data_IF_251913475552
#
_entry.id   IF_251913475552
#
_cell.length_a   1.000
_cell.length_b   1.000
_cell.length_c   1.000
_cell.angle_alpha   90.00
_cell.angle_beta   90.00
_cell.angle_gamma   90.00
#
_symmetry.space_group_name_H-M   'P 1'
#
loop_
_entity.id
_entity.type
_entity.pdbx_description
1 polymer ?
#
# COMPACT_ATOMS: atom_id res chain seq x y z
N UNK A 1 -12.12 9.20 4.21
CA UNK A 1 -13.69 8.20 4.56
C UNK A 1 -13.48 8.29 6.25
N UNK A 2 -14.63 8.94 7.22
CA UNK A 2 -14.56 8.47 8.36
C UNK A 2 -14.57 7.20 8.69
N UNK A 3 -13.87 6.60 9.13
CA UNK A 3 -13.58 5.27 9.57
C UNK A 3 -14.44 5.38 11.10
N UNK A 4 -15.45 4.22 10.61
CA UNK A 4 -16.08 4.08 11.46
C UNK A 4 -16.02 3.94 12.94
N UNK A 5 -16.30 4.56 14.20
CA UNK A 5 -15.47 4.36 15.47
C UNK A 5 -15.27 3.39 15.85
N UNK A 6 -15.81 2.44 15.66
CA UNK A 6 -15.99 0.32 15.82
C UNK A 6 -14.87 0.19 14.82
N UNK A 7 -14.20 0.63 13.72
CA UNK A 7 -13.77 -0.16 13.24
C UNK A 7 -12.17 0.72 13.49
N UNK A 8 -11.96 1.40 14.33
CA UNK A 8 -10.48 1.93 15.17
C UNK A 8 -9.61 0.76 15.42
N UNK A 9 -10.67 -0.47 16.15
CA UNK A 9 -9.63 -1.14 16.56
C UNK A 9 -9.04 -2.30 15.88
N UNK A 10 -9.41 -1.72 14.62
CA UNK A 10 -8.84 -3.02 13.38
C UNK A 10 -7.54 -2.43 12.85
N UNK A 11 -7.26 -1.16 13.16
CA UNK A 11 -6.40 -0.92 12.51
C UNK A 11 -4.97 -1.36 12.78
N UNK A 12 -5.03 -1.29 14.15
CA UNK A 12 -3.26 -2.12 14.84
C UNK A 12 -3.33 -3.27 14.36
N UNK A 13 -4.35 -4.27 14.16
CA UNK A 13 -4.56 -5.58 13.38
C UNK A 13 -4.25 -5.34 12.29
N UNK A 14 -4.82 -4.71 11.01
CA UNK A 14 -4.18 -4.55 9.64
C UNK A 14 -3.18 -4.00 9.66
N UNK A 15 -2.46 -3.20 9.99
CA UNK A 15 -0.75 -2.58 10.39
C UNK A 15 0.02 -4.04 10.19
N UNK A 16 -0.37 -4.73 11.12
CA UNK A 16 0.60 -6.26 11.55
C UNK A 16 0.20 -7.10 10.59
N UNK A 17 -0.93 -7.32 10.15
CA UNK A 17 -1.34 -8.23 8.79
C UNK A 17 -0.91 -7.58 7.64
N UNK A 18 -0.51 -6.32 7.05
CA UNK A 18 0.07 -6.30 5.75
C UNK A 18 1.12 -6.77 5.26
N UNK A 19 2.12 -6.80 6.42
CA UNK A 19 3.52 -8.05 5.56
C UNK A 19 3.14 -9.22 5.28
N UNK A 20 1.98 -9.86 5.51
CA UNK A 20 1.81 -10.93 5.55
C UNK A 20 0.67 -11.51 4.24
N UNK A 21 0.12 -10.19 4.25
CA UNK A 21 -1.02 -10.02 2.51
C UNK A 21 -0.30 -9.83 1.74
N UNK A 22 1.22 -9.08 1.77
CA UNK A 22 1.68 -8.86 0.99
C UNK A 22 2.35 -10.04 -0.01
N UNK A 23 2.95 -10.66 1.13
CA UNK A 23 3.95 -12.45 0.38
C UNK A 23 2.62 -12.83 0.45
N UNK A 24 1.39 -13.44 0.34
CA UNK A 24 -0.24 -14.22 -0.04
C UNK A 24 -0.15 -13.54 -1.12
N UNK A 25 -0.15 -12.43 -1.58
CA UNK A 25 -0.98 -11.94 -3.06
C UNK A 25 0.42 -12.01 -3.68
N UNK A 26 1.83 -11.37 -3.47
CA UNK A 26 2.58 -11.47 -4.60
C UNK A 26 3.29 -12.92 -4.78
N UNK A 27 2.98 -14.30 -3.95
CA UNK A 27 3.11 -15.36 -3.90
C UNK A 27 2.24 -15.77 -5.24
N UNK A 28 1.16 -15.43 -5.28
CA UNK A 28 -0.21 -15.30 -6.17
C UNK A 28 0.26 -15.12 -7.14
N UNK A 29 0.52 -14.24 -7.24
CA UNK A 29 0.72 -13.99 -9.08
C UNK A 29 1.87 -14.35 -8.88
N UNK A 30 2.85 -14.95 -8.40
CA UNK A 30 4.55 -15.43 -9.03
C UNK A 30 4.01 -16.82 -9.32
N UNK A 31 2.86 -17.85 -8.78
CA UNK A 31 2.52 -18.64 -8.89
C UNK A 31 1.29 -18.50 -10.62
N UNK A 32 1.23 -18.00 -10.57
CA UNK A 32 0.43 -17.55 -11.96
C UNK A 32 1.13 -17.07 -12.86
N UNK A 33 2.33 -16.54 -13.19
CA UNK A 33 3.35 -16.09 -13.67
C UNK A 33 4.03 -17.41 -14.49
N UNK A 34 4.92 -18.11 -13.21
CA UNK A 34 5.09 -19.99 -13.50
C UNK A 34 4.20 -20.56 -14.03
N UNK A 35 3.17 -20.49 -14.23
CA UNK A 35 1.98 -21.44 -14.78
C UNK A 35 1.67 -22.45 -13.77
N UNK A 36 1.98 -22.34 -12.49
CA UNK A 36 2.10 -23.39 -11.92
C UNK A 36 0.47 -23.41 -10.57
N UNK A 37 0.14 -24.60 -10.23
CA UNK A 37 -1.18 -24.80 -9.41
C UNK A 37 -1.03 -23.75 -8.01
N UNK A 38 -1.76 -23.17 -8.07
CA UNK A 38 -2.01 -22.29 -6.11
C UNK A 38 -1.54 -23.77 -4.90
N UNK A 39 -0.25 -23.92 -4.53
CA UNK A 39 -0.38 -24.36 -3.61
C UNK A 39 -0.27 -23.43 -2.03
N UNK A 40 -1.48 -23.42 -1.56
CA UNK A 40 -2.08 -22.57 -0.14
C UNK A 40 -1.11 -23.44 1.05
N UNK A 41 -0.59 -24.34 1.42
CA UNK A 41 -0.55 -25.23 1.92
C UNK A 41 1.57 -24.76 2.02
N UNK A 42 2.34 -24.69 1.02
CA UNK A 42 3.63 -24.20 1.06
C UNK A 42 3.78 -22.67 1.69
N UNK A 43 2.09 -21.52 0.90
CA UNK A 43 2.00 -20.39 1.61
C UNK A 43 2.14 -20.85 2.73
N UNK A 44 1.54 -21.03 3.74
CA UNK A 44 1.15 -20.98 5.03
C UNK A 44 2.92 -21.31 5.79
N UNK A 45 3.09 -22.63 5.17
CA UNK A 45 4.42 -23.13 5.83
C UNK A 45 6.09 -21.96 5.58
N UNK A 46 5.45 -21.62 4.85
CA UNK A 46 6.90 -20.45 4.31
C UNK A 46 6.73 -19.18 5.09
N UNK A 47 4.98 -18.62 5.53
CA UNK A 47 4.66 -17.39 6.76
C UNK A 47 4.91 -17.86 7.98
N UNK A 48 4.85 -19.31 8.32
CA UNK A 48 5.02 -19.65 9.71
C UNK A 48 6.74 -19.62 9.82
N UNK A 49 7.57 -20.24 8.95
CA UNK A 49 8.59 -20.18 9.16
C UNK A 49 9.39 -18.70 9.37
N UNK A 50 8.51 -17.95 8.32
CA UNK A 50 9.08 -16.26 8.67
C UNK A 50 8.25 -15.72 9.61
N UNK A 51 7.59 -15.75 10.22
CA UNK A 51 6.47 -15.26 11.15
C UNK A 51 7.05 -14.28 11.99
N UNK A 52 8.12 -14.23 12.36
CA UNK A 52 9.24 -13.33 13.55
C UNK A 52 9.61 -12.13 12.34
N UNK A 53 10.33 -12.44 11.73
CA UNK A 53 10.79 -11.33 10.79
C UNK A 53 9.90 -10.93 10.18
N UNK A 54 8.95 -11.31 9.57
CA UNK A 54 7.53 -10.66 9.63
C UNK A 54 6.84 -9.21 10.45
N UNK A 55 6.50 -10.35 10.93
CA UNK A 55 5.80 -9.27 12.34
C UNK A 55 6.89 -8.26 12.69
N UNK A 56 7.91 -8.24 12.81
CA UNK A 56 9.27 -7.05 13.24
C UNK A 56 8.54 -6.08 12.18
N UNK A 57 8.45 -6.60 11.01
CA UNK A 57 8.09 -5.54 10.10
C UNK A 57 6.74 -4.31 10.33
N UNK A 58 5.67 -5.64 10.38
CA UNK A 58 4.45 -5.16 11.06
C UNK A 58 4.44 -3.84 12.67
N UNK A 59 5.44 -4.40 13.04
CA UNK A 59 6.02 -3.27 14.39
C UNK A 59 6.51 -2.54 14.16
N UNK A 60 7.36 -2.37 13.19
CA UNK A 60 8.03 -0.90 12.15
C UNK A 60 6.84 -0.69 11.75
N UNK A 61 6.02 -0.67 10.83
CA UNK A 61 4.72 0.07 10.68
C UNK A 61 3.93 0.53 11.38
N UNK A 62 4.10 -0.23 13.04
CA UNK A 62 3.07 0.17 13.93
C UNK A 62 3.70 1.55 14.36
N UNK A 63 5.15 1.48 14.88
CA UNK A 63 5.67 2.40 15.18
C UNK A 63 5.60 3.81 14.64
N UNK A 64 5.72 3.40 13.19
CA UNK A 64 5.67 4.50 12.25
C UNK A 64 4.64 5.33 12.31
N UNK A 65 3.47 4.50 12.18
CA UNK A 65 2.20 4.86 12.32
C UNK A 65 1.82 6.00 13.54
N UNK A 66 2.11 5.71 14.41
CA UNK A 66 2.26 6.00 15.74
C UNK A 66 2.92 6.97 15.71
N UNK A 67 4.21 7.49 15.21
CA UNK A 67 4.75 8.51 14.44
C UNK A 67 4.56 9.65 14.28
N UNK A 68 3.39 9.18 13.29
CA UNK A 68 2.69 9.76 11.85
C UNK A 68 1.60 10.31 13.10
N UNK A 69 1.03 9.91 13.87
CA UNK A 69 -0.16 10.50 14.69
C UNK A 69 0.24 10.64 15.64
N UNK A 70 1.41 11.28 16.49
CA UNK A 70 1.91 12.37 17.18
C UNK A 70 2.35 13.44 16.76
N UNK A 71 3.02 13.35 15.22
CA UNK A 71 3.21 14.51 14.58
C UNK A 71 2.21 15.01 14.06
N UNK A 72 0.67 14.64 13.64
CA UNK A 72 -0.44 14.88 13.31
C UNK A 72 -0.94 16.10 14.72
N UNK A 73 -1.03 15.52 16.03
CA UNK A 73 -1.53 15.79 17.11
C UNK A 73 -0.74 17.01 17.85
N UNK A 74 0.84 16.65 17.41
CA UNK A 74 1.42 17.73 18.11
C UNK A 74 1.46 18.88 16.93
N UNK A 75 0.68 19.03 16.04
CA UNK A 75 0.43 19.98 14.88
C UNK A 75 -0.68 21.04 15.20
N UNK A 76 -1.32 20.66 16.13
CA UNK A 76 -2.78 21.26 16.79
C UNK A 76 -3.76 20.03 16.24
N UNK A 77 -3.54 18.85 15.44
CA UNK A 77 -5.15 18.35 14.86
C UNK A 77 -5.32 18.42 13.49
N UNK A 78 -6.05 17.77 13.12
CA UNK A 78 -6.95 18.08 12.32
C UNK A 78 -8.50 18.25 13.22
N UNK A 79 -8.18 19.66 13.43
CA UNK A 79 -9.49 19.73 13.77
C UNK A 79 -10.55 20.24 13.00
N UNK A 80 -11.69 19.83 12.68
CA UNK A 80 -12.59 20.23 11.82
C UNK A 80 -13.25 21.72 12.22
N UNK A 81 -12.73 22.66 12.58
CA UNK A 81 -12.89 24.16 12.30
C UNK A 81 -11.33 24.97 11.42
N UNK A 82 -11.09 24.26 10.09
CA UNK A 82 -10.30 25.06 9.21
C UNK A 82 -10.95 26.08 8.91
N UNK A 83 -11.17 27.25 9.14
CA UNK A 83 -12.22 28.06 8.65
C UNK A 83 -11.48 29.15 7.81
N UNK A 84 -10.06 29.46 7.80
CA UNK A 84 -9.62 30.62 7.04
C UNK A 84 -8.23 29.63 6.25
N UNK A 85 -8.17 30.36 5.04
CA UNK A 85 -6.88 30.18 4.48
C UNK A 85 -5.44 30.33 4.68
N UNK A 86 -5.75 31.19 5.76
CA UNK A 86 -4.38 31.54 6.62
C UNK A 86 -3.66 30.62 7.52
N UNK A 87 -5.03 30.37 8.35
CA UNK A 87 -4.50 28.81 9.06
C UNK A 87 -4.48 27.85 8.60
N UNK A 88 -5.17 27.37 7.45
CA UNK A 88 -4.37 26.16 6.63
C UNK A 88 -3.18 26.04 6.46
N UNK A 89 -2.65 27.32 5.38
CA UNK A 89 -1.17 27.22 5.55
C UNK A 89 -0.37 27.33 6.52
N UNK A 90 -0.27 28.13 7.18
CA UNK A 90 0.32 28.59 8.80
C UNK A 90 0.78 27.18 9.54
N UNK A 91 -0.73 26.41 9.93
CA UNK A 91 -0.66 25.48 10.61
C UNK A 91 -0.94 24.14 10.02
N UNK A 92 -1.66 23.57 8.84
CA UNK A 92 -1.74 22.66 8.40
C UNK A 92 -0.41 22.04 7.67
N UNK A 93 -0.17 23.03 6.42
CA UNK A 93 0.80 22.91 5.86
C UNK A 93 2.11 22.51 5.95
N UNK A 94 2.86 22.36 6.99
CA UNK A 94 3.99 22.30 7.50
C UNK A 94 3.85 20.73 8.27
N UNK A 95 2.64 20.55 9.16
CA UNK A 95 2.39 19.30 9.46
C UNK A 95 2.33 17.96 7.95
N UNK A 96 1.40 18.42 6.81
CA UNK A 96 1.71 17.50 6.52
C UNK A 96 3.00 17.81 5.26
N UNK A 97 4.12 18.16 5.10
CA UNK A 97 5.63 18.88 5.26
C UNK A 97 6.13 17.27 5.53
N UNK A 98 6.05 17.67 7.18
CA UNK A 98 6.43 16.64 7.67
C UNK A 98 6.22 15.10 7.59
N UNK A 99 4.91 14.88 7.34
CA UNK A 99 4.05 13.48 7.22
C UNK A 99 5.23 13.17 5.78
N UNK A 100 5.18 14.10 4.90
CA UNK A 100 5.86 13.45 3.53
C UNK A 100 7.16 12.91 3.74
N UNK A 101 7.92 13.87 4.70
CA UNK A 101 9.60 13.67 4.71
C UNK A 101 9.72 12.42 5.35
N UNK A 102 8.84 11.96 6.59
CA UNK A 102 8.72 10.56 7.23
C UNK A 102 8.24 9.49 6.43
N UNK A 103 7.50 9.72 5.56
CA UNK A 103 6.85 8.94 4.74
C UNK A 103 7.44 8.15 3.63
N UNK A 104 8.06 8.93 3.12
CA UNK A 104 9.27 8.74 1.79
C UNK A 104 10.16 7.52 2.36
N UNK A 105 11.13 7.33 3.05
CA UNK A 105 12.17 6.71 3.68
C UNK A 105 11.62 5.45 4.46
N UNK A 106 10.60 5.45 4.76
CA UNK A 106 9.78 4.44 5.46
C UNK A 106 8.87 3.65 4.61
N UNK A 107 8.01 4.19 3.47
CA UNK A 107 7.93 3.54 2.56
C UNK A 107 8.44 2.66 1.61
N UNK A 108 9.76 3.38 1.47
CA UNK A 108 11.06 2.80 0.39
C UNK A 108 11.68 1.78 1.70
N UNK A 109 11.63 1.77 2.72
CA UNK A 109 12.04 0.83 3.52
C UNK A 109 11.53 -0.28 3.85
N UNK A 110 9.80 -0.44 3.75
CA UNK A 110 8.81 -1.50 3.55
C UNK A 110 8.10 -1.98 2.36
N UNK A 111 8.20 -1.48 1.39
CA UNK A 111 8.09 -1.77 -0.35
C UNK A 111 8.08 -2.86 -0.43
N UNK A 112 9.71 -3.00 -0.06
CA UNK A 112 10.08 -4.56 -0.98
C UNK A 112 10.71 -5.66 0.68
N UNK A 113 10.89 -4.96 1.58
CA UNK A 113 10.94 -5.65 3.00
C UNK A 113 9.98 -7.06 3.04
N UNK A 114 8.89 -6.91 3.31
CA UNK A 114 8.06 -8.37 3.28
C UNK A 114 8.66 -9.72 1.91
N UNK A 115 8.75 -8.99 1.08
CA UNK A 115 9.59 -10.22 0.00
C UNK A 115 10.73 -10.52 0.07
N UNK A 116 11.99 -9.37 0.06
CA UNK A 116 13.29 -10.00 0.88
C UNK A 116 12.98 -11.02 1.92
N UNK A 117 12.43 -10.65 3.13
CA UNK A 117 12.18 -11.66 4.06
C UNK A 117 11.50 -12.88 3.74
N UNK A 118 10.32 -12.79 2.68
CA UNK A 118 9.89 -14.34 2.50
C UNK A 118 10.98 -15.17 1.52
N UNK A 119 11.52 -14.63 0.63
CA UNK A 119 12.36 -15.26 -0.88
C UNK A 119 13.65 -14.99 -0.58
N UNK A 120 14.45 -13.86 0.13
CA UNK A 120 16.09 -13.97 0.15
C UNK A 120 16.45 -14.05 1.68
N UNK A 121 15.47 -14.66 2.02
CA UNK A 121 16.03 -15.70 3.37
C UNK A 121 16.63 -14.58 4.87
N UNK A 122 16.43 -12.90 3.86
CA UNK A 122 16.67 -11.68 5.26
C UNK A 122 16.08 -11.87 6.17
N UNK A 123 16.88 -11.52 7.04
CA UNK A 123 16.46 -10.53 8.30
C UNK A 123 15.96 -9.13 8.08
N UNK A 124 15.18 -9.09 9.88
CA UNK A 124 14.34 -8.10 9.64
C UNK A 124 15.36 -6.57 8.94
N UNK A 125 16.38 -6.16 9.56
CA UNK A 125 17.67 -5.31 9.16
C UNK A 125 17.97 -5.43 8.10
N UNK A 126 18.30 -6.53 7.54
CA UNK A 126 18.98 -6.33 6.48
C UNK A 126 18.04 -6.15 5.02
N UNK A 127 16.26 -6.78 5.40
CA UNK A 127 15.47 -6.55 4.55
C UNK A 127 15.32 -5.19 4.36
N UNK A 128 15.47 -4.29 5.47
CA UNK A 128 14.77 -2.84 5.17
C UNK A 128 15.95 -2.20 4.58
N UNK A 129 17.69 -2.19 5.09
CA UNK A 129 18.46 -1.92 4.22
C UNK A 129 18.14 -2.23 2.49
N UNK A 130 17.75 -2.99 2.49
CA UNK A 130 18.32 -3.75 0.78
C UNK A 130 16.73 -3.13 0.64
N UNK A 131 16.08 -2.90 0.87
CA UNK A 131 14.57 -2.37 0.42
C UNK A 131 14.34 -0.51 0.10
N UNK A 132 15.28 0.15 0.98
CA UNK A 132 15.77 1.16 0.63
C UNK A 132 16.49 1.19 -0.30
N UNK A 133 17.84 0.49 -0.52
CA UNK A 133 18.47 0.54 -1.37
C UNK A 133 17.95 -0.01 -3.04
N UNK A 134 17.11 -0.56 -3.00
CA UNK A 134 16.54 -1.30 -4.14
C UNK A 134 15.74 -0.14 -4.57
N UNK A 135 15.14 0.50 -3.84
CA UNK A 135 14.13 1.68 -4.06
C UNK A 135 14.72 3.06 -4.49
N UNK A 136 15.98 3.11 -3.67
CA UNK A 136 16.61 4.37 -4.10
C UNK A 136 17.50 4.21 -5.79
N UNK A 137 17.84 2.74 -5.66
CA UNK A 137 18.72 2.83 -7.01
C UNK A 137 17.98 2.77 -8.68
N UNK A 138 16.36 2.39 -8.41
CA UNK A 138 15.55 2.16 -9.14
C UNK A 138 14.35 3.40 -8.68
N UNK A 139 14.76 4.22 -7.75
CA UNK A 139 13.66 5.52 -8.09
C UNK A 139 13.04 6.27 -8.67
N UNK A 140 13.47 6.36 -10.15
CA UNK A 140 12.74 7.07 -11.18
C UNK A 140 12.01 6.39 -12.03
N UNK A 141 12.48 4.73 -12.74
CA UNK A 141 11.52 3.96 -13.02
C UNK A 141 10.59 3.95 -12.05
N UNK A 142 10.73 3.31 -10.62
CA UNK A 142 9.74 3.03 -9.96
C UNK A 142 8.53 4.31 -9.87
N UNK A 143 8.91 5.71 -9.29
CA UNK A 143 8.37 6.73 -9.82
C UNK A 143 7.19 7.09 -10.71
N UNK A 144 8.15 6.48 -11.85
CA UNK A 144 7.12 6.78 -13.32
C UNK A 144 6.08 5.87 -13.20
N UNK A 145 6.45 4.78 -13.26
CA UNK A 145 5.48 3.33 -13.38
C UNK A 145 3.81 3.59 -12.06
N UNK A 146 4.80 3.98 -10.84
CA UNK A 146 3.59 4.34 -10.26
C UNK A 146 2.47 5.81 -10.55
N UNK A 147 3.52 6.59 -10.82
CA UNK A 147 2.36 7.68 -12.02
C UNK A 147 1.47 7.47 -12.76
N UNK A 148 2.00 6.93 -13.65
CA UNK A 148 1.24 6.23 -14.99
C UNK A 148 0.25 5.92 -14.35
N UNK A 149 0.15 4.44 -13.70
CA UNK A 149 -0.84 3.52 -12.71
C UNK A 149 -1.76 4.71 -12.12
N UNK A 150 -1.28 5.60 -11.14
CA UNK A 150 -2.09 6.12 -10.47
C UNK A 150 -3.22 7.43 -11.71
N UNK A 151 -2.46 8.02 -12.30
CA UNK A 151 -2.92 8.98 -13.34
C UNK A 151 -3.95 8.19 -14.20
N UNK A 152 -3.71 7.06 -14.72
CA UNK A 152 -4.59 6.20 -15.66
C UNK A 152 -5.73 5.58 -14.64
N UNK A 153 -5.56 5.40 -13.41
CA UNK A 153 -6.78 5.06 -12.68
C UNK A 153 -7.57 6.04 -12.58
N UNK A 154 -7.55 7.47 -11.82
CA UNK A 154 -7.62 8.82 -11.66
C UNK A 154 -8.91 9.11 -13.31
N UNK A 155 -8.02 8.86 -14.21
CA UNK A 155 -8.71 9.33 -15.58
C UNK A 155 -9.75 8.40 -15.92
N UNK A 156 -10.02 6.84 -15.62
CA UNK A 156 -10.53 6.13 -15.13
C UNK A 156 -12.06 6.35 -14.57
N UNK A 157 -11.88 6.93 -13.13
CA UNK A 157 -12.65 7.45 -12.39
C UNK A 157 -13.40 8.24 -12.63
N UNK A 158 -12.83 9.38 -13.57
CA UNK A 158 -13.46 10.53 -14.16
C UNK A 158 -13.96 10.29 -15.50
N UNK A 159 -13.88 9.37 -16.35
CA UNK A 159 -14.42 8.99 -17.26
C UNK A 159 -16.10 8.08 -16.72
N UNK A 160 -15.99 7.44 -15.78
CA UNK A 160 -16.87 6.37 -15.23
C UNK A 160 -18.25 7.29 -14.53
N UNK A 161 -17.62 8.35 -14.00
CA UNK A 161 -18.27 9.66 -13.11
C UNK A 161 -18.78 10.20 -14.45
N UNK A 162 -18.37 10.75 -15.56
CA UNK A 162 -19.17 11.15 -16.40
C UNK A 162 -19.44 10.65 -17.38
N UNK A 163 -19.50 9.15 -17.20
CA UNK A 163 -20.60 8.34 -18.32
C UNK A 163 -22.10 8.17 -17.40
N UNK A 164 -21.65 7.71 -16.04
CA UNK A 164 -23.17 7.76 -14.98
C UNK A 164 -23.64 9.24 -15.19
N UNK A 165 -23.31 10.24 -15.07
CA UNK A 165 -24.27 11.42 -15.29
C UNK A 165 -24.65 11.53 -16.23
N UNK A 166 -24.52 10.69 -17.21
CA UNK A 166 -25.49 11.34 -18.97
C UNK A 166 -26.16 10.59 -18.94
N UNK A 167 -26.65 9.33 -17.46
CA UNK A 167 -27.40 8.37 -17.82
C UNK A 167 -28.76 8.86 -16.92
N UNK A 168 -28.87 10.10 -17.44
CA UNK A 168 -30.09 11.07 -16.29
C UNK A 168 -31.49 10.21 -15.91
N UNK A 169 -31.81 9.19 -17.62
CA UNK A 169 -33.29 8.97 -17.49
C UNK A 169 -33.63 7.39 -16.87
N UNK A 170 -32.05 6.75 -15.85
CA UNK A 170 -32.16 5.90 -14.42
C UNK A 170 -31.89 6.95 -13.76
N UNK A 171 -33.89 6.25 -12.46
CA UNK A 171 -33.43 6.86 -11.35
C UNK A 171 -31.97 7.32 -10.56
N UNK A 172 -31.97 8.55 -9.71
CA UNK A 172 -31.28 8.88 -8.92
C UNK A 172 -30.26 7.68 -8.27
N UNK A 173 -31.39 6.45 -7.55
CA UNK A 173 -31.11 5.99 -6.63
C UNK A 173 -30.13 4.48 -7.40
N UNK A 174 -30.73 4.22 -8.81
CA UNK A 174 -30.06 3.25 -9.36
C UNK A 174 -28.42 3.93 -9.92
N UNK A 175 -28.48 5.24 -10.46
CA UNK A 175 -27.05 5.42 -10.68
C UNK A 175 -26.09 5.40 -9.32
N UNK A 176 -26.85 6.15 -8.34
CA UNK A 176 -25.88 5.76 -6.97
C UNK A 176 -25.46 4.65 -7.24
N UNK A 177 -26.11 3.41 -6.86
CA UNK A 177 -25.73 2.11 -6.71
C UNK A 177 -24.93 1.85 -7.95
N UNK A 178 -25.19 2.24 -8.89
CA UNK A 178 -24.26 0.97 -9.56
C UNK A 178 -22.65 1.91 -10.25
N UNK A 179 -23.06 3.42 -9.65
CA UNK A 179 -21.71 4.33 -9.95
C UNK A 179 -20.69 3.51 -8.44
N UNK A 180 -21.55 3.67 -7.32
CA UNK A 180 -21.01 3.33 -6.14
C UNK A 180 -20.08 1.68 -6.67
N UNK A 181 -20.98 0.38 -6.80
CA UNK A 181 -20.37 -0.51 -7.13
C UNK A 181 -18.97 -0.31 -8.48
N UNK A 182 -19.30 0.46 -9.56
CA UNK A 182 -18.37 0.60 -10.36
C UNK A 182 -17.29 0.81 -9.35
N UNK A 183 -17.12 1.79 -8.93
CA UNK A 183 -15.66 2.14 -8.01
C UNK A 183 -15.31 1.34 -7.56
N UNK A 184 -15.97 0.53 -6.24
CA UNK A 184 -15.37 -0.69 -5.55
C UNK A 184 -14.47 -1.07 -6.28
N UNK A 185 -15.40 -1.87 -7.85
CA UNK A 185 -14.56 -3.07 -8.55
C UNK A 185 -13.15 -2.06 -8.81
N UNK A 186 -13.48 -1.12 -9.71
CA UNK A 186 -12.00 -0.17 -9.84
C UNK A 186 -10.94 -0.10 -8.79
N UNK A 187 -11.64 0.45 -7.77
CA UNK A 187 -10.12 0.19 -6.38
C UNK A 187 -9.87 -1.03 -6.12
N UNK A 188 -10.36 -1.99 -6.26
CA UNK A 188 -10.30 -3.50 -6.03
C UNK A 188 -9.17 -3.82 -7.20
N UNK A 189 -9.63 -3.70 -8.43
CA UNK A 189 -8.86 -3.17 -9.83
C UNK A 189 -7.31 -2.86 -9.31
N UNK A 190 -7.37 -1.29 -9.15
CA UNK A 190 -6.19 -1.18 -8.56
C UNK A 190 -5.49 -1.51 -7.72
N UNK A 191 -6.06 -1.84 -6.58
CA UNK A 191 -5.05 -2.59 -5.40
C UNK A 191 -4.04 -3.86 -6.36
N UNK A 192 -5.08 -4.57 -7.16
CA UNK A 192 -4.40 -5.53 -7.67
C UNK A 192 -3.36 -5.08 -8.69
N UNK A 193 -3.74 -4.71 -9.35
CA UNK A 193 -2.50 -3.75 -10.41
C UNK A 193 -1.07 -3.49 -9.38
N UNK A 194 -1.65 -2.64 -8.33
CA UNK A 194 -0.31 -2.22 -7.39
C UNK A 194 0.58 -3.44 -7.01
N UNK A 195 0.07 -4.55 -6.64
CA UNK A 195 0.60 -5.63 -6.14
C UNK A 195 1.41 -6.68 -7.22
N UNK A 196 0.41 -6.64 -8.38
CA UNK A 196 1.21 -7.09 -9.69
C UNK A 196 2.85 -5.92 -9.97
N UNK A 197 2.37 -4.80 -9.93
CA UNK A 197 3.73 -3.52 -9.86
C UNK A 197 4.55 -4.05 -9.07
N UNK A 198 4.11 -4.18 -7.86
CA UNK A 198 5.27 -4.68 -6.75
C UNK A 198 6.06 -5.99 -7.48
N UNK A 199 5.42 -6.85 -8.01
CA UNK A 199 6.01 -8.44 -7.55
C UNK A 199 6.86 -8.37 -9.07
N UNK A 200 6.26 -7.53 -10.16
CA UNK A 200 7.41 -7.25 -11.28
C UNK A 200 8.47 -6.70 -10.69
N UNK A 201 7.96 -4.93 -10.17
CA UNK A 201 9.70 -4.38 -9.75
C UNK A 201 10.55 -5.24 -8.89
N UNK A 202 9.84 -6.27 -7.75
CA UNK A 202 11.10 -6.74 -7.19
C UNK A 202 11.42 -7.60 -8.22
N UNK A 203 10.82 -8.23 -8.64
CA UNK A 203 11.91 -9.90 -9.99
C UNK A 203 12.33 -8.98 -11.01
N UNK A 204 12.54 -7.76 -11.12
CA UNK A 204 13.40 -6.83 -12.22
C UNK A 204 14.79 -6.51 -10.80
N UNK A 205 14.39 -6.09 -9.93
CA UNK A 205 15.29 -5.25 -8.81
C UNK A 205 16.19 -6.49 -8.48
N UNK A 206 15.58 -7.19 -7.59
CA UNK A 206 16.10 -8.48 -6.57
C UNK A 206 16.35 -9.77 -7.45
N UNK A 207 16.07 -9.85 -8.63
CA UNK A 207 15.99 -11.53 -9.21
C UNK A 207 14.49 -12.12 -9.32
N UNK A 208 14.74 -13.43 -9.80
CA UNK A 208 13.61 -14.52 -9.52
C UNK A 208 12.94 -14.72 -8.26
N UNK A 209 12.37 -14.95 -7.74
CA UNK A 209 11.50 -15.20 -6.35
C UNK A 209 12.02 -16.72 -6.21
N UNK A 210 13.11 -17.42 -6.19
CA UNK A 210 13.44 -18.42 -6.15
C UNK A 210 14.09 -18.22 -4.90
N UNK A 211 13.98 -19.45 -4.20
CA UNK A 211 14.42 -19.48 -2.32
C UNK A 211 16.26 -19.80 -2.81
N UNK A 212 16.86 -18.14 -2.81
CA UNK A 212 18.24 -19.10 -2.57
C UNK A 212 18.85 -20.45 -1.87
N UNK A 213 19.13 -21.29 -2.54
CA UNK A 213 19.80 -22.44 -1.58
C UNK A 213 21.08 -22.20 -2.02
N UNK A 214 21.80 -22.88 -0.79
CA UNK A 214 23.04 -22.68 -0.38
C UNK A 214 23.62 -23.50 -1.42
#
# INVERSE_FOLDING_TARGET
MPILPALKFLSPITIFLWPFIVVIYIHFYKQFDEKSNFDLKYIIDLLKAKFKPLLSIGGFCFIYASMVSFVVYAGGGINEDIKNYDELTEKFLPVVIKIILISIPFFMATWFSPLLIAYNKYGFIKAIKSSLAGTLMFSIPLLSSYIVISASFIITIIFITFFFSTLSFLGQNLISFFSSLFLLILLTAYISILFIYQYVTYKDIFGSLKIKSE
#
